data_IF_481969666774
#
_entry.id   IF_481969666774
#
_cell.length_a   1.000
_cell.length_b   1.000
_cell.length_c   1.000
_cell.angle_alpha   90.00
_cell.angle_beta   90.00
_cell.angle_gamma   90.00
#
_symmetry.space_group_name_H-M   'P 1'
#
loop_
_entity.id
_entity.type
_entity.pdbx_description
1 polymer ?
#
# COMPACT_ATOMS: atom_id res chain seq x y z
N UNK A 1 -12.58 -22.41 3.80
CA UNK A 1 -12.23 -21.85 2.62
C UNK A 1 -11.09 -22.37 1.29
N UNK A 2 -11.85 -21.77 0.83
CA UNK A 2 -10.89 -22.22 -0.73
C UNK A 2 -9.61 -21.73 -0.50
N UNK A 3 -8.80 -22.98 -1.11
CA UNK A 3 -7.38 -22.69 -1.19
C UNK A 3 -6.80 -21.61 -1.75
N UNK A 4 -7.31 -20.68 -2.19
CA UNK A 4 -7.03 -19.63 -2.77
C UNK A 4 -7.13 -18.26 -2.04
N UNK A 5 -8.03 -18.39 -1.01
CA UNK A 5 -7.81 -17.55 0.27
C UNK A 5 -6.33 -17.44 1.08
N UNK A 6 -6.15 -19.11 1.21
CA UNK A 6 -5.03 -19.38 1.98
C UNK A 6 -3.96 -18.50 1.82
N UNK A 7 -3.48 -18.72 0.47
CA UNK A 7 -2.47 -18.05 -0.23
C UNK A 7 -2.27 -16.93 -0.54
N UNK A 8 -3.49 -15.99 -0.22
CA UNK A 8 -3.49 -14.47 -0.11
C UNK A 8 -2.81 -14.35 2.02
N UNK A 9 -3.78 -15.31 2.09
CA UNK A 9 -3.28 -14.91 3.58
C UNK A 9 -1.97 -15.01 3.89
N UNK A 10 -1.24 -16.22 3.03
CA UNK A 10 0.08 -16.59 3.41
C UNK A 10 1.09 -15.33 2.90
N UNK A 11 0.75 -14.61 1.61
CA UNK A 11 1.46 -13.24 1.52
C UNK A 11 1.33 -12.20 2.48
N UNK A 12 0.24 -12.44 3.13
CA UNK A 12 0.09 -11.27 4.29
C UNK A 12 0.73 -11.40 5.26
N UNK A 13 0.92 -12.95 5.86
CA UNK A 13 1.75 -13.19 6.80
C UNK A 13 3.32 -13.28 6.69
N UNK A 14 3.55 -13.74 5.54
CA UNK A 14 5.07 -12.81 5.06
C UNK A 14 5.44 -11.67 4.98
N UNK A 15 4.14 -10.87 4.81
CA UNK A 15 4.47 -9.44 4.92
C UNK A 15 4.79 -8.81 6.63
N UNK A 16 3.94 -9.10 7.17
CA UNK A 16 3.86 -9.00 8.38
C UNK A 16 4.69 -9.58 9.43
N UNK A 17 5.67 -11.16 9.07
CA UNK A 17 6.57 -11.18 9.67
C UNK A 17 7.67 -10.41 9.53
N UNK A 18 8.42 -9.92 8.36
CA UNK A 18 9.06 -9.14 7.79
C UNK A 18 9.11 -7.57 8.50
N UNK A 19 7.97 -7.28 8.36
CA UNK A 19 8.14 -6.24 9.46
C UNK A 19 8.54 -6.32 10.81
N UNK A 20 7.61 -7.01 11.76
CA UNK A 20 8.52 -7.61 12.78
C UNK A 20 9.83 -7.98 12.71
N UNK A 21 10.26 -8.66 11.95
CA UNK A 21 11.57 -8.86 12.00
C UNK A 21 13.05 -7.63 12.13
N UNK A 22 12.33 -6.49 10.68
CA UNK A 22 12.90 -5.66 10.62
C UNK A 22 12.48 -4.74 11.52
N UNK A 23 11.74 -4.00 12.48
CA UNK A 23 11.44 -3.50 13.86
C UNK A 23 12.10 -4.42 15.15
N UNK A 24 12.17 -5.82 15.01
CA UNK A 24 12.96 -6.16 15.54
C UNK A 24 14.12 -6.10 15.94
N UNK A 25 14.80 -5.87 14.46
CA UNK A 25 16.44 -5.93 14.19
C UNK A 25 16.80 -4.38 14.82
N UNK A 26 16.25 -3.75 14.58
CA UNK A 26 16.08 -2.25 14.99
C UNK A 26 16.00 -1.58 16.50
N UNK A 27 15.69 -2.90 17.37
CA UNK A 27 16.00 -2.70 18.78
C UNK A 27 17.28 -3.51 19.41
N UNK A 28 17.76 -4.29 18.34
CA UNK A 28 19.33 -4.45 18.38
C UNK A 28 20.63 -3.49 18.65
N UNK A 29 20.91 -3.30 19.83
CA UNK A 29 21.99 -2.28 19.88
C UNK A 29 23.06 -2.51 18.96
N UNK A 30 23.47 -1.47 18.20
CA UNK A 30 24.84 -1.67 17.47
C UNK A 30 25.97 -2.61 17.25
N UNK A 31 26.18 -2.78 16.26
CA UNK A 31 27.40 -3.39 15.85
C UNK A 31 28.48 -3.42 16.87
N UNK A 32 29.21 -4.10 17.43
CA UNK A 32 30.27 -3.78 18.36
C UNK A 32 31.61 -4.05 17.05
N UNK A 33 32.43 -4.18 17.56
CA UNK A 33 34.53 -4.21 16.51
C UNK A 33 34.08 -4.77 15.43
N UNK A 34 32.58 -5.83 15.15
CA UNK A 34 32.74 -6.61 13.76
C UNK A 34 32.75 -5.62 12.33
N UNK A 35 33.32 -5.88 11.79
CA UNK A 35 33.89 -4.99 10.14
C UNK A 35 33.25 -5.55 9.23
N UNK A 36 32.19 -6.86 9.31
CA UNK A 36 31.71 -7.46 8.35
C UNK A 36 30.70 -6.78 8.15
N UNK A 37 29.59 -6.72 6.73
CA UNK A 37 28.15 -6.69 6.57
C UNK A 37 27.41 -5.57 7.29
N UNK A 38 26.65 -5.45 7.87
CA UNK A 38 25.78 -4.45 8.76
C UNK A 38 26.68 -3.35 9.24
N UNK A 39 28.31 -3.87 9.79
CA UNK A 39 28.65 -3.24 10.84
C UNK A 39 29.82 -2.14 9.79
N UNK A 40 30.02 -2.34 8.24
CA UNK A 40 30.86 -1.53 7.96
C UNK A 40 30.53 -0.13 8.30
N UNK A 41 29.26 0.58 8.48
CA UNK A 41 28.55 1.54 8.51
C UNK A 41 29.39 2.48 9.25
N UNK A 42 29.84 1.69 10.67
CA UNK A 42 30.37 2.52 11.82
C UNK A 42 31.86 3.43 11.62
N UNK A 43 32.16 3.70 10.45
CA UNK A 43 33.37 4.47 9.99
C UNK A 43 32.18 5.77 9.17
N UNK A 44 31.36 5.53 8.68
CA UNK A 44 30.70 6.50 8.04
C UNK A 44 30.11 7.67 8.88
N UNK A 45 30.32 8.07 9.86
CA UNK A 45 29.51 8.84 10.95
C UNK A 45 28.28 9.18 11.27
N UNK A 46 27.80 8.50 10.33
CA UNK A 46 26.16 8.39 10.14
C UNK A 46 25.52 7.28 11.13
N UNK A 47 25.39 7.08 12.26
CA UNK A 47 24.76 6.45 13.47
C UNK A 47 23.64 5.56 12.70
N UNK A 48 22.75 5.75 11.94
CA UNK A 48 22.06 5.31 11.00
C UNK A 48 21.83 4.61 10.03
N UNK A 49 23.31 4.37 9.69
CA UNK A 49 23.53 3.81 8.10
C UNK A 49 23.00 2.14 8.10
N UNK A 50 23.58 1.19 10.19
CA UNK A 50 23.15 0.12 10.07
C UNK A 50 21.87 0.01 9.95
N UNK A 51 21.00 0.94 10.54
CA UNK A 51 19.48 0.58 11.09
C UNK A 51 18.74 0.63 9.29
N UNK A 52 19.26 1.47 8.35
CA UNK A 52 18.68 1.11 7.10
C UNK A 52 19.34 0.22 6.10
N UNK A 53 20.61 -0.39 6.41
CA UNK A 53 21.55 -1.75 5.80
C UNK A 53 20.41 -2.62 5.99
N UNK A 54 19.59 -3.10 7.82
CA UNK A 54 19.23 -3.80 8.46
C UNK A 54 17.96 -4.02 7.29
N UNK A 55 17.12 -3.12 6.98
CA UNK A 55 15.80 -2.87 6.15
C UNK A 55 15.97 -3.54 4.90
N UNK A 56 17.12 -3.05 4.29
CA UNK A 56 17.40 -3.68 3.18
C UNK A 56 17.35 -5.17 2.80
N UNK A 57 18.50 -5.41 3.87
CA UNK A 57 18.13 -7.24 4.27
C UNK A 57 17.01 -7.60 4.47
N UNK A 58 16.26 -7.12 5.43
CA UNK A 58 14.71 -7.92 5.23
C UNK A 58 13.69 -8.23 4.03
N UNK A 59 13.93 -7.53 3.30
CA UNK A 59 13.67 -6.36 1.85
C UNK A 59 13.95 -7.83 1.06
N UNK A 60 15.14 -8.35 0.40
CA UNK A 60 15.48 -8.83 -0.23
C UNK A 60 15.33 -10.62 0.35
N UNK A 61 15.43 -10.56 1.54
CA UNK A 61 15.12 -12.28 2.20
C UNK A 61 13.71 -12.02 1.69
N UNK A 62 12.89 -11.13 1.78
CA UNK A 62 10.78 -11.70 1.52
C UNK A 62 10.85 -11.74 -0.33
N UNK A 63 11.35 -10.70 -0.98
CA UNK A 63 11.46 -10.44 -2.58
C UNK A 63 11.84 -11.81 -2.84
N UNK A 64 13.49 -12.92 -2.19
CA UNK A 64 13.96 -14.03 -2.38
C UNK A 64 11.97 -15.24 -2.24
N UNK A 65 11.66 -14.97 -1.03
CA UNK A 65 10.80 -15.68 -0.94
C UNK A 65 9.50 -15.99 -1.51
N UNK A 66 9.07 -14.21 -2.02
CA UNK A 66 7.85 -14.19 -3.14
C UNK A 66 8.25 -14.62 -4.15
N UNK A 67 9.25 -15.15 -5.04
CA UNK A 67 10.08 -15.40 -6.09
C UNK A 67 9.75 -17.27 -6.43
N UNK A 68 10.80 -17.68 -4.67
CA UNK A 68 10.48 -18.73 -4.63
C UNK A 68 9.01 -19.53 -4.64
N UNK A 69 7.98 -18.70 -4.16
CA UNK A 69 6.40 -19.39 -3.75
C UNK A 69 6.15 -18.89 -5.38
N UNK A 70 6.51 -17.74 -5.99
CA UNK A 70 6.06 -17.95 -7.26
C UNK A 70 6.74 -18.83 -7.90
N UNK A 71 7.58 -19.24 -8.51
CA UNK A 71 8.49 -20.21 -9.08
C UNK A 71 7.63 -21.64 -8.64
N UNK A 72 7.19 -21.86 -7.39
CA UNK A 72 6.48 -22.93 -7.10
C UNK A 72 5.25 -23.37 -7.33
N UNK A 73 4.93 -22.11 -7.54
CA UNK A 73 3.24 -22.37 -8.37
C UNK A 73 3.35 -22.79 -9.76
N UNK A 74 4.37 -22.73 -10.44
CA UNK A 74 4.59 -22.63 -11.96
C UNK A 74 5.11 -24.03 -12.11
N UNK A 75 4.92 -25.01 -11.30
CA UNK A 75 5.76 -26.40 -10.95
C UNK A 75 4.55 -27.38 -10.76
N UNK A 76 3.40 -27.30 -11.18
CA UNK A 76 2.21 -28.27 -10.51
C UNK A 76 2.58 -28.59 -9.54
N UNK A 77 3.19 -28.27 -8.40
CA UNK A 77 3.83 -28.83 -7.06
C UNK A 77 2.46 -29.51 -6.24
N UNK A 78 2.85 -30.63 -5.68
CA UNK A 78 1.70 -31.18 -4.99
C UNK A 78 1.88 -31.13 -3.29
N UNK A 79 2.65 -30.06 -3.84
CA UNK A 79 3.48 -29.35 -2.30
C UNK A 79 2.55 -28.44 -1.97
N UNK A 80 1.00 -27.63 -2.79
CA UNK A 80 -0.32 -26.83 -2.38
C UNK A 80 -0.97 -28.02 -1.48
N UNK A 81 -0.87 -29.26 -2.17
CA UNK A 81 -2.18 -30.35 -1.22
C UNK A 81 -1.95 -30.78 0.41
N UNK A 82 -0.78 -30.12 0.67
CA UNK A 82 -0.04 -30.64 2.08
C UNK A 82 -0.70 -29.91 3.26
N UNK A 83 -1.17 -29.86 4.34
CA UNK A 83 -1.57 -29.26 5.65
C UNK A 83 -1.21 -28.00 5.81
N UNK A 84 -2.05 -27.09 5.42
CA UNK A 84 -1.75 -25.67 5.41
C UNK A 84 -0.76 -25.25 6.41
N UNK A 85 -0.85 -25.82 7.96
CA UNK A 85 -0.02 -25.37 9.16
C UNK A 85 1.41 -25.75 8.63
N UNK A 86 1.69 -26.49 8.06
CA UNK A 86 3.05 -27.29 7.57
C UNK A 86 3.84 -26.58 6.43
N UNK A 87 2.76 -25.82 5.91
CA UNK A 87 3.08 -25.15 4.98
C UNK A 87 3.54 -23.55 5.16
N UNK A 88 2.48 -22.97 6.16
CA UNK A 88 3.05 -21.60 7.25
C UNK A 88 4.57 -21.88 7.97
N UNK A 89 4.37 -23.49 8.89
CA UNK A 89 5.71 -23.20 9.46
C UNK A 89 7.13 -23.51 8.74
N UNK A 90 6.58 -23.75 6.80
CA UNK A 90 7.85 -24.04 6.44
C UNK A 90 8.21 -22.79 5.54
N UNK A 91 7.43 -21.56 5.49
CA UNK A 91 7.10 -20.43 5.05
C UNK A 91 8.25 -19.56 5.86
N UNK A 92 7.76 -19.63 7.11
CA UNK A 92 8.26 -18.68 8.47
C UNK A 92 9.81 -19.66 8.42
N UNK A 93 10.45 -20.74 8.27
CA UNK A 93 11.50 -21.24 8.80
C UNK A 93 12.40 -20.78 7.69
N UNK A 94 11.99 -21.20 6.17
CA UNK A 94 12.96 -20.90 5.06
C UNK A 94 13.34 -19.21 5.43
N UNK A 95 12.00 -18.11 5.25
CA UNK A 95 11.96 -17.12 5.17
C UNK A 95 13.63 -16.60 6.48
N UNK A 96 13.09 -17.08 7.52
CA UNK A 96 14.15 -16.97 9.02
C UNK A 96 15.34 -17.26 8.54
N UNK A 97 15.45 -18.30 7.93
CA UNK A 97 16.97 -18.61 6.98
C UNK A 97 17.76 -18.05 6.38
N UNK A 98 16.82 -17.68 5.07
CA UNK A 98 17.40 -16.67 4.11
C UNK A 98 17.86 -15.63 4.97
N UNK A 99 16.59 -14.59 5.66
CA UNK A 99 17.34 -13.56 6.37
C UNK A 99 18.60 -13.93 7.05
N UNK A 100 18.81 -14.76 7.62
CA UNK A 100 20.27 -14.86 8.44
C UNK A 100 21.36 -14.67 7.53
N UNK A 101 21.44 -15.54 6.15
CA UNK A 101 22.19 -15.78 5.45
C UNK A 101 22.58 -14.33 4.64
N UNK A 102 21.45 -13.74 4.06
CA UNK A 102 21.67 -12.59 4.07
C UNK A 102 22.01 -11.14 5.04
N UNK A 103 22.01 -11.42 6.12
CA UNK A 103 22.77 -10.68 7.20
C UNK A 103 24.24 -10.55 6.66
N UNK A 104 24.84 -11.92 6.57
CA UNK A 104 26.20 -11.28 6.02
C UNK A 104 27.01 -11.07 5.02
N UNK A 105 25.81 -10.01 4.22
CA UNK A 105 26.07 -10.14 2.51
C UNK A 105 26.85 -8.53 2.88
N UNK A 106 28.03 -8.57 2.03
CA UNK A 106 28.68 -6.98 2.03
C UNK A 106 27.44 -5.79 1.34
N UNK A 107 27.69 -4.62 1.91
CA UNK A 107 26.69 -3.45 1.53
C UNK A 107 26.55 -3.19 0.36
N UNK A 108 27.64 -3.30 -0.60
CA UNK A 108 27.33 -2.92 -1.95
C UNK A 108 26.77 -3.79 -2.96
N UNK A 109 25.96 -4.89 -2.15
CA UNK A 109 25.28 -5.54 -3.42
C UNK A 109 23.47 -4.75 -3.32
N UNK A 110 22.93 -4.23 -1.93
CA UNK A 110 21.87 -3.40 -1.31
C UNK A 110 21.80 -1.27 -2.07
N UNK A 111 23.10 -1.35 -2.64
CA UNK A 111 23.33 0.06 -3.36
C UNK A 111 22.24 0.25 -4.56
N UNK A 112 21.98 -0.47 -5.14
CA UNK A 112 20.75 -0.98 -6.73
C UNK A 112 19.89 -0.37 -6.32
N UNK A 113 19.74 -1.35 -4.96
CA UNK A 113 17.88 -1.68 -4.55
C UNK A 113 18.01 -0.89 -3.74
N UNK A 114 18.63 0.05 -2.91
CA UNK A 114 18.14 1.81 -2.77
C UNK A 114 17.43 2.18 -4.17
N UNK A 115 18.13 2.72 -5.25
CA UNK A 115 17.03 3.36 -6.08
C UNK A 115 15.83 2.21 -6.81
N UNK A 116 16.27 1.26 -6.88
CA UNK A 116 15.07 0.63 -7.54
C UNK A 116 14.03 0.45 -6.55
N UNK A 117 14.35 0.66 -4.99
CA UNK A 117 12.84 0.78 -3.65
C UNK A 117 12.61 2.05 -4.22
N UNK A 118 13.19 3.28 -4.31
CA UNK A 118 12.43 4.31 -4.88
C UNK A 118 11.21 4.47 -5.83
N UNK A 119 11.30 3.54 -7.03
CA UNK A 119 10.80 3.61 -7.83
C UNK A 119 9.52 2.37 -7.84
N UNK A 120 9.85 1.36 -7.36
CA UNK A 120 8.98 0.25 -6.61
C UNK A 120 7.76 0.93 -5.64
N UNK A 121 8.69 1.87 -4.54
CA UNK A 121 7.72 2.16 -3.89
C UNK A 121 6.98 3.49 -4.50
N UNK A 122 7.02 3.89 -5.13
CA UNK A 122 6.15 4.94 -5.70
C UNK A 122 5.02 4.27 -6.79
N UNK A 123 5.90 3.42 -7.23
CA UNK A 123 4.25 2.58 -7.69
C UNK A 123 3.66 1.42 -7.35
N UNK A 124 3.98 0.89 -6.04
CA UNK A 124 2.68 1.24 -4.68
C UNK A 124 1.76 1.82 -4.03
N UNK A 125 2.33 3.51 -4.06
CA UNK A 125 1.50 4.55 -3.35
C UNK A 125 0.79 4.56 -4.79
N UNK A 126 0.71 4.33 -6.34
CA UNK A 126 -0.43 4.45 -7.31
C UNK A 126 -0.86 3.40 -6.65
N UNK A 127 -0.74 2.00 -7.15
CA UNK A 127 -1.49 1.02 -6.43
C UNK A 127 -2.40 0.98 -5.30
N UNK A 128 -1.85 1.86 -4.35
CA UNK A 128 -2.85 1.83 -3.12
C UNK A 128 -3.34 2.86 -3.00
N UNK A 129 -3.69 4.04 -3.88
CA UNK A 129 -4.40 4.57 -4.51
C UNK A 129 -5.56 3.92 -4.85
N UNK A 130 -5.31 3.08 -6.27
CA UNK A 130 -6.36 2.56 -7.16
C UNK A 130 -7.23 1.46 -5.71
N UNK A 131 -6.34 0.64 -4.77
CA UNK A 131 -6.89 -0.16 -3.69
C UNK A 131 -8.19 0.58 -3.24
N UNK A 132 -7.80 2.00 -2.60
CA UNK A 132 -8.43 2.95 -1.30
C UNK A 132 -9.78 3.07 -2.92
N UNK A 133 -9.92 3.54 -3.74
CA UNK A 133 -10.73 3.93 -4.85
C UNK A 133 -11.83 2.69 -4.82
N UNK A 134 -11.11 1.39 -4.80
CA UNK A 134 -12.34 0.34 -5.10
C UNK A 134 -12.75 0.02 -3.87
N UNK A 135 -11.64 0.00 -2.60
CA UNK A 135 -12.35 -0.23 -1.06
C UNK A 135 -13.20 0.62 -0.99
N UNK A 136 -13.26 1.73 -0.77
CA UNK A 136 -13.97 3.03 -0.67
C UNK A 136 -15.67 3.13 -1.28
N UNK A 137 -15.32 2.67 -2.84
CA UNK A 137 -16.86 2.20 -3.48
C UNK A 137 -17.43 0.58 -3.17
N UNK A 138 -16.39 0.42 -3.08
CA UNK A 138 -17.60 -1.38 -2.15
C UNK A 138 -17.79 -1.25 -1.10
N UNK A 139 -17.03 -0.26 -0.15
CA UNK A 139 -17.56 0.13 1.11
C UNK A 139 -18.93 0.52 1.28
N UNK A 140 -18.98 2.00 0.39
CA UNK A 140 -19.72 2.70 0.16
C UNK A 140 -21.29 1.85 -0.28
N UNK A 141 -20.78 0.94 -1.66
CA UNK A 141 -22.22 0.28 -1.81
C UNK A 141 -22.65 -0.75 -1.13
N UNK A 142 -21.73 -1.60 -0.26
CA UNK A 142 -22.30 -2.25 0.87
C UNK A 142 -23.13 -1.31 1.51
N UNK A 143 -22.51 -0.23 2.51
CA UNK A 143 -23.33 0.45 3.34
C UNK A 143 -24.66 0.82 2.59
N UNK A 144 -24.61 1.23 1.66
CA UNK A 144 -26.04 1.33 0.56
C UNK A 144 -26.70 0.64 0.69
N UNK A 145 -26.50 -0.19 -0.23
CA UNK A 145 -27.42 -1.63 -0.24
C UNK A 145 -27.81 -1.94 0.96
N UNK A 146 -26.93 -2.20 1.94
CA UNK A 146 -27.56 -2.53 3.13
C UNK A 146 -28.37 -1.48 4.44
N UNK A 147 -28.27 0.09 3.56
CA UNK A 147 -29.21 0.81 4.08
C UNK A 147 -30.88 0.66 3.29
N UNK A 148 -30.93 0.50 1.96
CA UNK A 148 -31.72 0.37 1.06
C UNK A 148 -33.01 -0.88 1.39
N UNK A 149 -31.95 -2.01 1.69
CA UNK A 149 -32.54 -3.31 2.02
C UNK A 149 -33.22 -2.81 4.20
N UNK A 150 -32.72 -2.26 4.81
CA UNK A 150 -33.16 -2.09 5.66
C UNK A 150 -34.61 -0.80 5.62
N UNK A 151 -34.58 -0.35 4.57
CA UNK A 151 -35.92 0.79 4.54
C UNK A 151 -36.84 -0.34 3.78
N UNK A 152 -36.57 -1.33 2.72
CA UNK A 152 -37.20 -1.88 2.31
C UNK A 152 -38.10 -3.08 3.44
N UNK A 153 -37.27 -3.53 4.50
CA UNK A 153 -38.07 -4.39 5.75
C UNK A 153 -38.74 -3.72 6.88
N UNK A 154 -38.46 -2.20 6.82
CA UNK A 154 -39.59 -1.35 7.21
C UNK A 154 -39.42 0.14 7.43
N UNK A 155 -40.69 0.62 7.08
CA UNK A 155 -40.90 1.72 6.51
C UNK A 155 -39.82 2.77 7.33
N UNK A 156 -40.44 3.15 8.79
CA UNK A 156 -39.86 3.89 9.66
C UNK A 156 -38.47 3.24 10.49
N UNK A 157 -37.60 2.42 9.18
CA UNK A 157 -36.42 2.14 10.31
C UNK A 157 -35.07 2.81 10.59
N UNK A 158 -34.92 3.00 11.90
CA UNK A 158 -34.20 4.42 12.53
C UNK A 158 -32.37 3.51 12.18
N UNK A 159 -32.07 2.02 11.42
CA UNK A 159 -31.28 1.16 10.95
C UNK A 159 -30.91 2.16 9.85
N UNK A 160 -31.76 2.60 8.92
CA UNK A 160 -31.97 3.36 7.44
C UNK A 160 -31.30 4.37 8.01
N UNK A 161 -31.40 5.50 8.90
CA UNK A 161 -30.98 6.68 9.15
C UNK A 161 -29.72 6.65 9.57
N UNK A 162 -29.80 5.69 10.48
CA UNK A 162 -28.20 5.22 11.21
C UNK A 162 -26.97 4.81 10.17
N UNK A 163 -27.15 3.65 9.30
CA UNK A 163 -26.40 4.05 8.04
C UNK A 163 -26.00 5.00 7.10
N UNK A 164 -27.16 5.56 6.98
CA UNK A 164 -27.12 6.95 6.30
C UNK A 164 -25.97 8.12 7.29
N UNK A 165 -26.38 7.80 7.98
CA UNK A 165 -25.60 8.79 8.93
C UNK A 165 -23.96 8.62 9.10
N UNK A 166 -24.07 7.21 9.32
CA UNK A 166 -22.41 6.83 9.37
C UNK A 166 -21.48 7.00 8.65
N UNK A 167 -22.09 6.66 6.91
CA UNK A 167 -21.47 7.07 5.74
C UNK A 167 -21.20 8.64 5.39
N UNK A 168 -21.97 9.34 5.98
CA UNK A 168 -22.05 10.89 5.66
C UNK A 168 -20.74 10.98 6.91
N UNK A 169 -21.38 10.77 8.26
CA UNK A 169 -20.61 11.16 9.29
C UNK A 169 -18.83 10.72 9.22
N UNK A 170 -18.35 9.85 8.64
CA UNK A 170 -17.38 9.37 8.23
C UNK A 170 -16.58 9.88 6.91
N UNK A 171 -17.75 10.24 5.98
CA UNK A 171 -16.86 11.22 5.00
C UNK A 171 -16.79 12.70 5.57
N UNK A 172 -17.00 13.48 6.14
CA UNK A 172 -17.08 14.70 7.36
C UNK A 172 -15.77 14.65 7.84
N UNK A 173 -15.41 13.66 8.68
CA UNK A 173 -14.78 13.34 9.40
C UNK A 173 -13.23 13.16 8.40
N UNK A 174 -13.14 12.52 7.44
CA UNK A 174 -11.83 12.46 6.75
C UNK A 174 -11.25 13.83 6.43
N UNK A 175 -12.63 14.19 5.83
CA UNK A 175 -12.52 15.83 4.96
C UNK A 175 -12.05 17.07 5.94
N UNK A 176 -12.29 17.16 7.56
CA UNK A 176 -12.25 17.65 8.18
C UNK A 176 -10.73 17.72 8.73
N UNK A 177 -10.38 16.22 9.05
CA UNK A 177 -8.74 15.90 9.47
C UNK A 177 -7.66 16.29 8.47
N UNK A 178 -8.52 15.66 7.20
CA UNK A 178 -7.57 16.26 5.92
C UNK A 178 -7.28 17.75 5.81
N UNK A 179 -8.48 18.50 5.97
CA UNK A 179 -7.87 19.82 5.74
C UNK A 179 -6.69 20.38 7.27
N UNK A 180 -7.52 19.92 8.81
CA UNK A 180 -6.50 20.07 9.63
C UNK A 180 -5.08 19.54 9.18
N UNK A 181 -4.89 18.80 8.45
CA UNK A 181 -3.79 18.20 8.51
C UNK A 181 -3.13 19.18 7.31
N UNK A 182 -3.38 19.21 6.23
CA UNK A 182 -3.38 20.38 5.44
C UNK A 182 -2.85 21.83 5.84
N UNK A 183 -3.45 22.29 6.26
CA UNK A 183 -3.15 23.61 7.75
C UNK A 183 -1.88 23.39 8.50
N UNK A 184 -2.16 22.01 8.70
CA UNK A 184 -0.42 21.88 9.71
C UNK A 184 0.85 21.57 8.83
N UNK A 185 0.61 20.92 7.96
CA UNK A 185 1.81 21.11 6.52
C UNK A 185 2.23 22.33 6.50
N UNK A 186 1.78 22.42 6.02
CA UNK A 186 1.31 24.39 5.23
C UNK A 186 2.19 25.08 6.22
N UNK A 187 2.17 25.25 7.21
CA UNK A 187 3.03 25.64 8.47
C UNK A 187 3.79 25.51 8.49
N UNK A 188 4.48 23.61 9.09
CA UNK A 188 5.39 22.96 9.25
C UNK A 188 6.26 23.04 8.15
N UNK A 189 6.02 23.32 7.45
CA UNK A 189 6.85 22.58 6.07
C UNK A 189 6.40 23.64 4.70
N UNK A 190 6.50 24.94 4.73
CA UNK A 190 6.78 26.02 3.86
C UNK A 190 7.12 25.59 2.26
N UNK A 191 8.24 24.86 2.02
CA UNK A 191 8.79 24.13 0.83
C UNK A 191 7.91 23.50 0.25
N UNK A 192 6.69 22.93 1.07
CA UNK A 192 5.91 21.54 0.18
C UNK A 192 4.70 22.18 0.18
N UNK A 193 4.48 23.38 0.45
CA UNK A 193 3.33 23.99 0.40
C UNK A 193 2.79 24.06 -1.16
N UNK A 194 3.27 23.86 -2.04
CA UNK A 194 2.94 24.27 -3.45
C UNK A 194 2.36 22.40 -3.67
N UNK A 195 3.14 21.48 -3.43
CA UNK A 195 2.58 20.20 -3.57
C UNK A 195 1.11 20.18 -3.09
N UNK A 196 0.82 20.99 -1.46
CA UNK A 196 0.12 20.68 -0.32
C UNK A 196 -1.45 21.33 -1.37
N UNK A 197 -0.84 22.37 -1.70
CA UNK A 197 -2.32 23.47 -2.21
C UNK A 197 -1.99 22.95 -3.76
N UNK A 198 -1.79 22.40 -4.24
CA UNK A 198 -2.14 21.70 -5.48
C UNK A 198 -2.77 20.75 -5.14
N UNK A 199 -2.46 19.67 -4.34
CA UNK A 199 -3.28 18.60 -3.83
C UNK A 199 -4.52 19.01 -3.26
N UNK A 200 -5.02 19.50 -3.00
CA UNK A 200 -6.34 20.44 -2.05
C UNK A 200 -6.78 20.70 -3.26
N UNK A 201 -6.38 21.73 -4.07
CA UNK A 201 -7.17 22.08 -5.57
C UNK A 201 -7.31 20.88 -6.24
N UNK A 202 -6.89 20.13 -6.70
CA UNK A 202 -7.01 19.12 -7.13
C UNK A 202 -7.97 18.01 -6.70
N UNK A 203 -8.00 17.65 -5.10
CA UNK A 203 -8.86 16.66 -4.48
C UNK A 203 -10.22 17.68 -4.40
N UNK A 204 -10.41 19.23 -4.13
CA UNK A 204 -11.61 19.49 -4.50
C UNK A 204 -12.12 19.42 -5.45
N UNK A 205 -11.40 19.94 -6.86
CA UNK A 205 -12.08 19.61 -7.88
C UNK A 205 -12.57 18.57 -8.67
N UNK A 206 -12.03 17.42 -7.77
CA UNK A 206 -12.71 16.23 -7.97
C UNK A 206 -13.68 15.53 -7.34
N UNK A 207 -13.11 16.04 -5.82
CA UNK A 207 -14.27 16.25 -5.13
C UNK A 207 -16.20 16.78 -5.83
N UNK A 208 -15.71 17.99 -6.46
CA UNK A 208 -16.83 18.67 -6.79
C UNK A 208 -17.21 17.53 -8.28
N UNK A 209 -16.55 17.01 -8.67
CA UNK A 209 -16.77 16.16 -10.22
C UNK A 209 -17.72 15.65 -9.73
N UNK A 210 -16.93 14.72 -8.35
CA UNK A 210 -18.01 13.82 -7.74
C UNK A 210 -19.67 13.90 -7.95
N UNK A 211 -19.77 14.96 -7.37
CA UNK A 211 -21.22 15.15 -6.59
C UNK A 211 -21.80 15.42 -7.69
N UNK A 212 -21.57 16.03 -8.97
CA UNK A 212 -22.58 16.35 -10.19
C UNK A 212 -22.60 15.23 -10.92
N UNK A 213 -23.81 15.48 -11.86
CA UNK A 213 -25.22 14.16 -12.18
C UNK A 213 -24.02 13.41 -13.38
N UNK A 214 -23.02 14.25 -13.81
CA UNK A 214 -21.82 13.74 -14.90
C UNK A 214 -21.72 12.42 -15.01
N UNK A 215 -21.04 12.23 -13.31
CA UNK A 215 -20.88 10.70 -12.72
C UNK A 215 -21.99 10.08 -11.87
N UNK A 216 -22.58 9.23 -12.56
CA UNK A 216 -23.41 8.48 -12.52
C UNK A 216 -22.81 7.70 -11.07
N UNK A 217 -21.60 7.63 -11.13
CA UNK A 217 -21.31 6.47 -10.05
C UNK A 217 -20.62 7.22 -9.05
N UNK A 218 -21.01 8.41 -8.98
CA UNK A 218 -19.88 9.54 -7.93
C UNK A 218 -20.21 9.20 -6.10
N UNK A 219 -19.38 8.81 -5.62
CA UNK A 219 -19.36 8.58 -4.29
C UNK A 219 -18.62 9.96 -3.14
N UNK A 220 -19.20 10.36 -2.19
CA UNK A 220 -18.98 11.47 -1.63
C UNK A 220 -17.83 10.56 -0.69
N UNK A 221 -17.66 9.30 -0.47
CA UNK A 221 -16.84 8.79 1.16
C UNK A 221 -15.61 8.51 -0.12
N UNK A 222 -15.98 7.96 -1.11
CA UNK A 222 -14.19 7.52 -1.98
C UNK A 222 -13.78 9.17 -2.42
N UNK A 223 -14.25 9.76 -3.01
CA UNK A 223 -13.46 11.73 -2.75
C UNK A 223 -13.16 11.82 -1.09
N UNK A 224 -13.56 11.72 -0.28
CA UNK A 224 -12.92 12.20 0.87
C UNK A 224 -11.99 10.91 1.69
N UNK A 225 -12.13 9.72 0.86
CA UNK A 225 -10.85 9.01 0.74
C UNK A 225 -9.98 9.45 0.39
N UNK A 226 -9.82 9.70 -1.10
CA UNK A 226 -8.88 10.17 -1.55
C UNK A 226 -8.15 11.88 -1.43
N UNK A 227 -8.98 12.48 -0.99
CA UNK A 227 -8.36 13.43 -0.22
C UNK A 227 -7.04 13.55 0.93
N UNK A 228 -8.09 12.28 1.76
CA UNK A 228 -7.50 12.16 3.06
C UNK A 228 -5.91 11.49 2.34
N UNK A 229 -6.06 10.59 1.63
CA UNK A 229 -5.07 9.75 0.95
C UNK A 229 -3.81 10.84 0.20
N UNK A 230 -4.42 11.94 -0.34
CA UNK A 230 -3.47 13.04 -1.22
C UNK A 230 -3.13 13.67 -0.38
N UNK A 231 -3.52 14.30 1.18
CA UNK A 231 -2.75 14.70 2.33
C UNK A 231 -2.01 14.00 2.91
N UNK A 232 -2.14 12.77 3.08
CA UNK A 232 -1.09 11.89 3.82
C UNK A 232 0.11 11.47 2.62
N UNK A 233 -0.18 11.38 1.31
CA UNK A 233 1.38 11.62 0.94
C UNK A 233 2.20 12.77 0.39
N UNK A 234 1.39 14.17 0.85
CA UNK A 234 2.11 15.49 1.08
C UNK A 234 2.87 15.35 2.18
N UNK A 235 1.98 14.92 3.13
CA UNK A 235 2.95 14.46 4.21
C UNK A 235 4.30 13.59 4.34
N UNK A 236 3.89 12.59 3.64
CA UNK A 236 5.09 12.10 3.47
C UNK A 236 6.46 12.50 1.97
N UNK A 237 5.58 13.46 1.59
CA UNK A 237 6.75 13.86 1.06
C UNK A 237 7.31 15.27 1.79
N UNK A 238 6.74 16.05 2.41
CA UNK A 238 7.19 16.72 3.61
C UNK A 238 8.55 16.43 4.36
N UNK A 239 8.39 14.77 4.90
CA UNK A 239 9.40 14.38 5.44
C UNK A 239 11.04 14.14 4.64
N UNK A 240 10.65 14.01 3.15
CA UNK A 240 11.93 13.49 2.14
C UNK A 240 12.85 14.52 1.54
N UNK A 241 12.05 16.21 2.37
CA UNK A 241 13.31 17.13 1.87
C UNK A 241 14.29 17.22 2.15
N UNK A 242 15.46 17.32 1.31
CA UNK A 242 16.67 17.66 1.87
C UNK A 242 17.06 18.44 2.76
N UNK A 243 16.88 19.65 3.27
CA UNK A 243 16.52 20.80 4.01
C UNK A 243 15.82 20.41 5.27
N UNK A 244 15.07 19.44 5.55
CA UNK A 244 14.08 19.05 6.81
C UNK A 244 15.26 18.49 8.00
N UNK A 245 15.57 18.88 9.19
CA UNK A 245 15.78 18.28 10.20
C UNK A 245 15.10 17.32 10.24
N UNK A 246 15.08 15.69 9.80
CA UNK A 246 14.50 14.71 10.08
C UNK A 246 14.77 14.92 11.55
N UNK A 247 13.95 14.70 12.40
CA UNK A 247 13.53 14.01 13.45
C UNK A 247 13.15 12.79 13.50
N UNK A 248 13.71 11.48 13.82
CA UNK A 248 12.79 10.17 13.67
C UNK A 248 11.78 9.95 14.32
N UNK A 249 10.42 10.87 14.22
CA UNK A 249 9.00 10.84 15.44
C UNK A 249 8.74 9.25 14.81
N UNK A 250 8.50 8.64 16.26
CA UNK A 250 7.54 7.16 16.19
C UNK A 250 6.48 7.24 15.63
N UNK A 251 5.57 7.76 15.78
CA UNK A 251 3.91 7.76 15.54
C UNK A 251 4.27 7.89 13.79
N UNK A 252 5.20 8.38 13.39
CA UNK A 252 5.11 8.94 11.87
C UNK A 252 5.41 7.56 10.92
N UNK A 253 5.96 6.48 11.24
CA UNK A 253 6.46 5.31 10.89
C UNK A 253 5.70 4.81 10.76
N UNK A 254 4.76 4.19 12.31
CA UNK A 254 3.72 3.44 12.84
C UNK A 254 2.71 4.13 11.55
N UNK A 255 2.38 5.54 11.28
CA UNK A 255 0.90 5.70 10.23
C UNK A 255 1.51 4.95 8.95
N UNK A 256 3.13 5.58 8.43
CA UNK A 256 3.78 4.79 7.64
C UNK A 256 3.38 3.27 7.29
N UNK A 257 3.37 2.55 8.27
CA UNK A 257 3.00 1.18 8.12
C UNK A 257 1.99 0.94 8.27
N UNK A 258 0.95 1.43 9.10
CA UNK A 258 -0.38 1.54 9.33
C UNK A 258 -1.07 1.06 7.49
N UNK A 259 -0.98 2.44 7.04
CA UNK A 259 -1.08 2.24 5.66
C UNK A 259 -1.42 1.55 4.48
N UNK A 260 -0.31 0.52 4.12
CA UNK A 260 -0.29 -0.57 3.82
C UNK A 260 -0.71 -1.77 4.10
N UNK A 261 -0.68 -1.55 5.57
CA UNK A 261 -0.99 -2.81 6.25
C UNK A 261 -2.83 -2.71 5.62
N UNK A 262 -3.43 -1.47 5.61
CA UNK A 262 -4.75 -1.50 5.44
C UNK A 262 -4.63 -1.61 4.10
N UNK A 263 -4.37 -1.34 3.18
CA UNK A 263 -4.80 -1.65 1.72
C UNK A 263 -4.22 -2.92 1.42
N UNK A 264 -3.15 -3.59 2.19
CA UNK A 264 -3.16 -4.90 2.08
C UNK A 264 -4.16 -5.99 2.35
N UNK A 265 -4.58 -5.94 3.72
CA UNK A 265 -5.79 -6.13 4.16
C UNK A 265 -7.15 -6.09 3.50
N UNK A 266 -7.33 -5.65 3.22
CA UNK A 266 -8.26 -4.98 2.04
C UNK A 266 -8.27 -6.00 0.76
N UNK A 267 -6.79 -5.85 0.49
CA UNK A 267 -6.58 -6.36 -1.06
C UNK A 267 -6.71 -8.25 -0.82
N UNK A 268 -6.50 -8.83 0.51
CA UNK A 268 -6.47 -9.92 0.68
C UNK A 268 -7.79 -10.66 0.78
N UNK A 269 -8.99 -9.54 1.33
CA UNK A 269 -10.58 -10.27 1.90
C UNK A 269 -10.97 -9.93 0.47
N UNK A 270 -10.98 -8.77 -0.22
CA UNK A 270 -11.34 -8.90 -1.54
C UNK A 270 -11.10 -9.37 -2.94
N UNK A 271 -11.68 -10.32 -3.13
CA UNK A 271 -11.42 -10.74 -4.21
C UNK A 271 -11.60 -10.73 -5.44
N UNK A 272 -12.01 -9.34 -5.64
CA UNK A 272 -12.26 -8.45 -7.00
C UNK A 272 -11.57 -7.39 -7.66
N UNK A 273 -10.13 -6.92 -6.54
CA UNK A 273 -9.68 -5.71 -7.31
C UNK A 273 -8.49 -6.39 -7.80
N UNK A 274 -7.83 -7.78 -7.52
CA UNK A 274 -7.04 -8.14 -8.91
C UNK A 274 -7.72 -8.81 -10.04
N UNK A 275 -8.88 -8.88 -10.41
CA UNK A 275 -9.54 -9.13 -11.51
C UNK A 275 -9.71 -7.81 -12.19
N UNK A 276 -10.06 -6.80 -11.43
CA UNK A 276 -10.56 -5.51 -12.31
C UNK A 276 -8.68 -4.82 -12.67
N UNK A 277 -7.76 -5.18 -11.78
CA UNK A 277 -6.28 -5.11 -12.37
C UNK A 277 -5.92 -5.86 -13.35
N UNK A 278 -6.13 -7.12 -13.40
CA UNK A 278 -5.76 -7.78 -14.25
C UNK A 278 -6.74 -7.71 -15.75
N UNK A 279 -7.18 -6.46 -15.93
CA UNK A 279 -8.03 -6.37 -16.90
C UNK A 279 -8.82 -7.39 -18.05
N UNK A 280 -9.02 -8.34 -17.18
CA UNK A 280 -9.73 -9.42 -17.44
C UNK A 280 -11.55 -9.21 -17.46
N UNK A 281 -12.39 -8.86 -18.35
CA UNK A 281 -13.53 -7.97 -18.31
C UNK A 281 -13.93 -10.23 -18.91
N UNK A 282 -15.06 -10.47 -18.61
CA UNK A 282 -15.58 -11.48 -18.64
C UNK A 282 -15.88 -12.53 -19.61
N UNK A 283 -14.75 -12.89 -20.57
CA UNK A 283 -14.98 -13.23 -21.54
C UNK A 283 -14.40 -14.37 -21.10
N UNK A 284 -15.38 -15.52 -21.56
CA UNK A 284 -15.37 -17.00 -21.29
C UNK A 284 -14.52 -18.05 -20.79
N UNK A 285 -14.86 -18.05 -19.78
CA UNK A 285 -14.14 -19.07 -19.26
C UNK A 285 -13.67 -20.50 -19.58
N UNK A 286 -12.40 -20.41 -20.50
CA UNK A 286 -11.86 -22.01 -20.98
C UNK A 286 -11.31 -22.61 -19.49
N UNK A 287 -12.06 -23.36 -19.17
CA UNK A 287 -11.96 -24.38 -17.96
C UNK A 287 -10.86 -24.78 -17.92
N UNK A 288 -10.02 -24.95 -17.55
CA UNK A 288 -8.55 -25.43 -16.78
C UNK A 288 -7.00 -24.38 -16.60
N UNK A 289 -6.82 -24.03 -15.14
CA UNK A 289 -5.56 -23.93 -14.81
C UNK A 289 -4.74 -22.80 -14.78
N UNK A 290 -4.87 -22.36 -16.39
CA UNK A 290 -3.80 -21.51 -16.31
C UNK A 290 -4.07 -19.84 -15.65
N UNK A 291 -5.67 -19.66 -15.77
CA UNK A 291 -6.39 -18.44 -14.58
C UNK A 291 -5.64 -17.95 -13.33
N UNK A 292 -5.18 -19.00 -12.52
CA UNK A 292 -4.82 -19.18 -11.06
C UNK A 292 -3.36 -18.79 -10.96
N UNK A 293 -2.86 -19.33 -11.46
CA UNK A 293 -0.93 -18.67 -11.63
C UNK A 293 -0.72 -17.30 -12.11
N UNK A 294 -1.98 -16.69 -12.97
CA UNK A 294 -1.21 -15.53 -13.51
C UNK A 294 -1.99 -14.12 -11.98
N UNK A 295 -3.05 -14.71 -11.93
CA UNK A 295 -3.71 -14.43 -10.28
C UNK A 295 -2.34 -14.81 -8.79
N UNK A 296 -1.98 -15.72 -8.99
CA UNK A 296 -1.36 -15.61 -8.01
C UNK A 296 0.03 -14.82 -8.24
N UNK A 297 0.32 -14.37 -9.35
CA UNK A 297 1.79 -13.75 -9.57
C UNK A 297 1.32 -12.03 -9.32
N UNK A 298 0.18 -11.60 -10.17
CA UNK A 298 0.06 -10.25 -10.02
C UNK A 298 -0.07 -10.05 -8.24
N UNK A 299 -0.69 -11.00 -6.90
CA UNK A 299 -0.57 -10.42 -5.72
C UNK A 299 0.96 -10.91 -4.97
N UNK A 300 2.18 -11.72 -5.77
CA UNK A 300 3.14 -11.93 -5.60
C UNK A 300 3.95 -10.45 -5.58
N UNK A 301 3.40 -9.51 -6.95
CA UNK A 301 3.94 -8.69 -7.18
C UNK A 301 3.39 -7.08 -6.54
N UNK A 302 1.85 -7.04 -5.99
CA UNK A 302 1.41 -6.27 -5.38
C UNK A 302 2.45 -6.52 -3.82
N UNK A 303 2.64 -7.69 -3.41
CA UNK A 303 3.46 -7.51 -2.18
C UNK A 303 4.88 -7.59 -2.38
N UNK A 304 5.33 -7.64 -3.50
CA UNK A 304 6.87 -6.91 -3.34
C UNK A 304 6.99 -5.64 -3.45
N UNK A 305 5.75 -5.13 -4.54
CA UNK A 305 5.73 -3.44 -4.40
C UNK A 305 5.58 -3.15 -2.89
N UNK A 306 5.14 -3.81 -2.00
CA UNK A 306 4.67 -3.48 -0.50
C UNK A 306 5.62 -3.28 -0.36
N UNK A 307 6.72 -4.18 -0.14
CA UNK A 307 8.02 -4.47 0.41
C UNK A 307 8.72 -3.21 0.37
N UNK A 308 9.30 -2.98 -0.77
CA UNK A 308 9.92 -1.33 -1.43
C UNK A 308 9.29 -0.47 -0.48
N UNK A 309 7.87 0.04 -0.92
CA UNK A 309 7.32 0.63 0.15
C UNK A 309 7.90 0.60 1.94
N UNK A 310 7.49 -0.63 2.19
CA UNK A 310 7.58 -0.35 3.62
C UNK A 310 9.38 -0.30 4.24
N UNK A 311 9.99 -0.46 3.05
CA UNK A 311 11.27 -0.29 3.01
C UNK A 311 11.76 0.81 2.94
N UNK A 312 11.29 1.67 2.39
CA UNK A 312 10.85 3.31 2.15
C UNK A 312 10.65 3.98 3.10
N UNK A 313 9.59 3.14 4.22
CA UNK A 313 9.32 4.02 5.03
C UNK A 313 10.03 3.99 6.37
N UNK A 314 10.85 2.14 6.46
CA UNK A 314 11.60 2.36 7.75
C UNK A 314 12.95 2.66 7.48
N UNK A 315 14.00 3.08 6.20
CA UNK A 315 15.05 3.56 5.96
C UNK A 315 14.56 4.80 4.83
N UNK A 316 14.18 5.57 5.38
CA UNK A 316 13.82 6.97 4.34
C UNK A 316 15.48 7.60 4.23
N UNK A 317 16.15 8.05 3.09
CA UNK A 317 16.80 8.44 2.75
C UNK A 317 16.18 9.65 2.02
N UNK A 318 16.95 10.91 2.21
CA UNK A 318 16.54 12.12 2.10
C UNK A 318 17.71 12.31 0.65
N UNK A 319 17.05 12.94 -0.43
CA UNK A 319 17.14 13.31 -1.95
C UNK A 319 16.51 13.76 -2.57
N UNK A 320 17.14 14.95 -3.12
CA UNK A 320 15.92 15.40 -4.14
C UNK A 320 14.90 14.78 -5.33
N UNK A 321 16.16 13.73 -5.86
CA UNK A 321 15.12 12.76 -6.33
C UNK A 321 14.18 12.20 -5.95
N UNK A 322 14.09 11.34 -4.55
CA UNK A 322 12.96 10.81 -3.64
C UNK A 322 12.01 11.78 -3.46
N UNK A 323 12.03 13.54 -3.18
CA UNK A 323 11.41 14.00 -3.37
C UNK A 323 10.69 14.35 -4.15
N UNK A 324 11.54 14.75 -5.73
CA UNK A 324 10.73 15.02 -6.77
C UNK A 324 9.66 13.88 -7.65
N UNK A 325 10.38 12.48 -7.00
CA UNK A 325 9.26 11.27 -7.16
C UNK A 325 7.78 10.85 -6.57
N UNK A 326 8.16 11.37 -5.17
CA UNK A 326 6.87 10.84 -3.68
C UNK A 326 5.75 12.32 -4.62
N UNK A 327 6.56 13.85 -4.62
CA UNK A 327 5.64 14.62 -5.25
C UNK A 327 5.26 14.56 -6.49
N UNK A 328 5.55 13.84 -7.54
CA UNK A 328 4.52 13.24 -8.76
C UNK A 328 3.91 11.91 -8.21
N UNK A 329 3.80 11.32 -7.60
CA UNK A 329 3.15 10.39 -6.83
C UNK A 329 1.62 10.71 -6.66
N UNK A 330 1.71 11.86 -6.15
CA UNK A 330 0.77 12.53 -5.01
C UNK A 330 0.00 12.78 -6.93
N UNK A 331 0.37 13.42 -7.12
CA UNK A 331 -0.52 14.07 -8.76
C UNK A 331 -0.79 12.83 -9.70
N UNK A 332 0.17 11.97 -10.50
CA UNK A 332 -0.30 10.44 -10.16
C UNK A 332 -1.40 9.80 -9.50
N UNK A 333 -1.76 10.31 -8.46
CA UNK A 333 -2.83 9.11 -7.37
C UNK A 333 -3.80 10.02 -7.87
N UNK A 334 -3.72 11.43 -8.21
CA UNK A 334 -5.17 12.19 -8.43
C UNK A 334 -5.67 12.08 -9.86
N UNK A 335 -4.71 11.47 -10.48
CA UNK A 335 -5.10 11.62 -11.89
C UNK A 335 -5.55 10.21 -12.40
N UNK A 336 -4.89 8.89 -11.51
CA UNK A 336 -5.70 7.84 -11.69
C UNK A 336 -7.27 8.32 -10.95
N UNK A 337 -7.18 8.57 -10.22
CA UNK A 337 -8.92 9.07 -9.21
C UNK A 337 -9.90 9.49 -10.33
N UNK A 338 -9.07 10.70 -11.01
CA UNK A 338 -9.92 11.77 -12.26
C UNK A 338 -10.30 10.78 -13.19
N UNK A 339 -9.43 9.65 -13.49
CA UNK A 339 -9.59 8.87 -14.23
C UNK A 339 -11.02 8.10 -14.18
N UNK A 340 -11.01 7.66 -13.14
CA UNK A 340 -11.82 6.54 -12.86
C UNK A 340 -13.46 7.57 -12.54
N UNK A 341 -13.34 8.36 -12.38
CA UNK A 341 -14.69 9.42 -12.53
C UNK A 341 -15.13 9.68 -14.09
N UNK A 342 -14.26 9.88 -15.33
CA UNK A 342 -14.50 10.53 -16.24
C UNK A 342 -14.42 9.43 -17.41
N UNK A 343 -13.76 7.85 -16.99
CA UNK A 343 -13.50 7.06 -18.09
C UNK A 343 -14.88 6.41 -18.12
N UNK A 344 -15.77 6.09 -17.81
CA UNK A 344 -17.18 5.99 -17.73
C UNK A 344 -18.45 6.41 -18.97
N UNK A 345 -17.59 7.84 -18.62
CA UNK A 345 -18.28 8.73 -20.16
C UNK A 345 -17.82 8.49 -21.23
N UNK A 346 -16.14 8.76 -20.93
CA UNK A 346 -15.39 8.46 -22.27
C UNK A 346 -15.48 7.13 -23.35
N UNK A 347 -15.95 6.42 -22.48
CA UNK A 347 -15.70 4.78 -23.32
C UNK A 347 -16.96 3.82 -23.16
N UNK A 348 -18.01 4.58 -23.39
CA UNK A 348 -19.64 4.43 -23.07
C UNK A 348 -20.12 2.75 -23.38
N UNK A 349 -19.39 2.02 -24.26
CA UNK A 349 -19.65 0.91 -24.85
C UNK A 349 -19.08 -0.08 -23.89
N UNK A 350 -18.08 0.30 -22.84
CA UNK A 350 -17.15 -0.58 -22.24
C UNK A 350 -18.15 -0.59 -20.65
N UNK A 351 -18.08 -1.74 -20.13
CA UNK A 351 -18.78 -1.72 -18.82
C UNK A 351 -17.53 -1.96 -17.65
N UNK A 352 -18.13 -0.64 -17.10
CA UNK A 352 -16.85 -0.24 -15.84
C UNK A 352 -17.08 -1.00 -14.04
#
# INVERSE_FOLDING_TARGET
MQSRQFSHWLLVVVQALRVFWALLLRLVPGCGQLTIGICECEGSGNGECWRDQLAFRTEVSSLLMYTMLAALTCGKSSLMQRSQIVLLLSVIGIQSLILWIILFFPNVIFVPLDIFSMFASAAYRVLQAVLFIDGAYNLNDCLYDSAVQARRRSMNSQAYRGRLAIMISASIALLLISLAGSIYLCVAYPSVTWCVISAIVGSTLLLLLSITSWCEHGSLLTSAVMFAYSIYLCGQTARIQPTSQTSEDLPTTMLGLLVPAVSLTYFAISSSPARHLAGVISVQRTEGDDFEANDFYLRCFVHFLADFYVTSVLAPRVSWLRFNIRAGTVFACLVVYAWTLVAPKILPDRNF
#
